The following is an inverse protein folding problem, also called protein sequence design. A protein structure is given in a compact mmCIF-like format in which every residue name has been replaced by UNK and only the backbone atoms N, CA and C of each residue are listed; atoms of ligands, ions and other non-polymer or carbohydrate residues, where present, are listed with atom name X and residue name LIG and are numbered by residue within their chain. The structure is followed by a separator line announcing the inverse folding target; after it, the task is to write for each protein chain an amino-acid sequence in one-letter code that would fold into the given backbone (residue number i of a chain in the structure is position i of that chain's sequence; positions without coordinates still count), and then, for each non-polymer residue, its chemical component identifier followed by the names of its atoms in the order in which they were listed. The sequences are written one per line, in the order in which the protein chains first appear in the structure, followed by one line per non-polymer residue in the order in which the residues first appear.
data_IF_150301912801
#
_entry.id   IF_150301912801
#
_cell.length_a   1.000
_cell.length_b   1.000
_cell.length_c   1.000
_cell.angle_alpha   90.00
_cell.angle_beta   90.00
_cell.angle_gamma   90.00
#
_symmetry.space_group_name_H-M   'P 1'
#
loop_
_entity.id
_entity.type
_entity.pdbx_description
1 polymer ?
#
# COMPACT_ATOMS: atom_id res chain seq x y z
N UNK A 1 -31.71 30.64 35.57
CA UNK A 1 -30.41 30.84 34.65
C UNK A 1 -30.25 29.08 34.18
N UNK A 2 -30.46 29.08 33.11
CA UNK A 2 -30.56 27.87 32.25
C UNK A 2 -28.72 27.58 31.53
N UNK A 3 -28.18 25.84 32.17
CA UNK A 3 -27.13 25.82 32.17
C UNK A 3 -26.62 25.35 30.30
N UNK A 4 -25.68 25.77 29.36
CA UNK A 4 -25.79 25.87 28.02
C UNK A 4 -24.25 25.34 27.99
N UNK A 5 -24.45 23.69 28.28
CA UNK A 5 -22.50 23.12 28.73
C UNK A 5 -22.94 21.56 28.01
N UNK A 6 -23.30 21.15 26.88
CA UNK A 6 -23.67 20.13 26.73
C UNK A 6 -23.24 20.02 25.01
N UNK A 7 -23.08 21.04 24.54
CA UNK A 7 -22.36 21.11 23.10
C UNK A 7 -20.69 21.04 22.48
N UNK A 8 -20.18 21.09 23.50
CA UNK A 8 -18.65 21.32 23.19
C UNK A 8 -17.86 19.65 23.29
N UNK A 9 -18.70 18.79 23.59
CA UNK A 9 -17.85 17.44 23.81
C UNK A 9 -18.02 16.99 22.36
N UNK A 10 -18.92 16.94 21.85
CA UNK A 10 -19.69 16.05 20.61
C UNK A 10 -18.18 16.20 19.12
N UNK A 11 -17.64 18.29 19.62
CA UNK A 11 -16.77 18.11 18.44
C UNK A 11 -15.42 18.21 17.93
N UNK A 12 -14.59 17.78 19.90
CA UNK A 12 -13.32 17.55 19.80
C UNK A 12 -13.03 16.33 19.40
N UNK A 13 -14.41 14.88 19.64
CA UNK A 13 -14.12 13.53 19.40
C UNK A 13 -13.97 13.63 17.52
N UNK A 14 -14.83 14.57 16.72
CA UNK A 14 -14.57 14.24 15.31
C UNK A 14 -13.04 14.81 14.69
N UNK A 15 -12.35 15.57 15.47
CA UNK A 15 -11.42 16.36 15.27
C UNK A 15 -9.96 15.44 15.05
N UNK A 16 -10.17 14.63 16.10
CA UNK A 16 -8.98 13.57 16.43
C UNK A 16 -9.16 12.32 15.36
N UNK A 17 -9.96 12.27 14.51
CA UNK A 17 -10.44 11.03 13.43
C UNK A 17 -9.25 11.44 12.31
N UNK A 18 -9.03 12.99 12.33
CA UNK A 18 -8.38 13.09 10.89
C UNK A 18 -7.06 12.77 11.07
N UNK A 19 -6.16 13.01 12.29
CA UNK A 19 -4.80 12.51 12.31
C UNK A 19 -4.21 10.91 11.78
N UNK A 20 -5.03 9.97 11.92
CA UNK A 20 -4.88 9.43 11.61
C UNK A 20 -5.14 8.65 10.13
N UNK A 21 -5.23 9.84 9.75
CA UNK A 21 -4.60 9.56 8.17
C UNK A 21 -3.57 8.88 8.10
N UNK A 22 -2.62 7.94 8.06
CA UNK A 22 -0.95 7.40 8.27
C UNK A 22 -1.01 6.52 6.42
N UNK A 23 0.08 6.96 6.17
CA UNK A 23 0.91 6.32 5.12
C UNK A 23 1.70 5.36 6.21
N UNK A 24 1.79 3.69 5.89
CA UNK A 24 2.73 2.84 6.43
C UNK A 24 4.08 2.41 4.82
N UNK A 25 5.15 3.17 5.55
CA UNK A 25 6.00 2.50 4.36
C UNK A 25 6.88 1.02 4.52
N UNK A 26 6.68 0.28 3.84
CA UNK A 26 6.65 -1.26 4.29
C UNK A 26 7.75 -1.32 3.01
N UNK A 27 8.90 -1.67 3.18
CA UNK A 27 9.58 -2.17 4.58
C UNK A 27 9.85 -1.06 5.56
N UNK A 28 10.01 -0.98 6.68
CA UNK A 28 9.69 -0.14 7.43
C UNK A 28 11.32 1.08 7.15
N UNK A 29 12.74 0.49 7.07
CA UNK A 29 13.52 1.16 7.20
C UNK A 29 13.48 2.01 5.63
N UNK A 30 12.77 1.80 4.63
CA UNK A 30 12.88 2.43 3.17
C UNK A 30 11.92 3.40 3.48
N UNK A 31 11.41 3.87 4.97
CA UNK A 31 11.38 5.35 5.16
C UNK A 31 11.76 6.68 4.97
N UNK A 32 13.55 5.80 5.08
CA UNK A 32 14.51 6.86 4.96
C UNK A 32 15.70 6.73 4.23
N UNK A 33 15.38 5.37 4.03
CA UNK A 33 16.96 4.79 3.29
C UNK A 33 16.77 4.06 1.79
N UNK A 34 17.19 4.16 0.72
CA UNK A 34 17.09 3.33 0.02
C UNK A 34 17.71 1.67 0.43
N UNK A 35 17.50 0.71 -0.09
CA UNK A 35 18.12 -0.66 0.25
C UNK A 35 18.91 -0.93 -1.38
N UNK A 36 19.72 -1.76 -0.87
CA UNK A 36 20.69 -2.50 -1.16
C UNK A 36 20.31 -2.91 -2.91
N UNK A 37 18.88 -3.12 -2.97
CA UNK A 37 18.68 -3.38 -4.67
C UNK A 37 17.46 -2.99 -4.74
N UNK A 38 16.44 -3.41 -5.89
CA UNK A 38 14.97 -2.76 -6.17
C UNK A 38 14.94 -3.99 -7.13
N UNK A 39 13.25 -3.67 -7.02
CA UNK A 39 12.63 -5.02 -7.59
C UNK A 39 11.40 -4.05 -8.96
N UNK A 40 11.85 -4.27 -9.92
CA UNK A 40 11.33 -3.81 -11.59
C UNK A 40 9.75 -5.05 -11.93
N UNK A 41 9.41 -5.84 -11.27
CA UNK A 41 8.14 -6.66 -11.10
C UNK A 41 7.16 -6.01 -10.61
N UNK A 42 5.72 -6.30 -10.91
CA UNK A 42 5.87 -6.95 -12.35
C UNK A 42 5.51 -5.75 -12.95
N UNK A 43 5.91 -3.93 -12.67
CA UNK A 43 6.13 -3.19 -13.60
C UNK A 43 7.24 -3.38 -15.28
N UNK A 44 7.86 -3.91 -15.26
CA UNK A 44 8.45 -3.95 -16.52
C UNK A 44 8.11 -5.31 -17.11
N UNK A 45 7.56 -6.45 -16.78
CA UNK A 45 7.08 -7.16 -17.45
C UNK A 45 6.20 -7.07 -18.79
N UNK A 46 6.35 -7.29 -19.55
CA UNK A 46 5.38 -7.80 -20.87
C UNK A 46 4.42 -8.93 -20.99
N UNK A 47 4.97 -9.93 -20.00
CA UNK A 47 4.36 -11.43 -20.00
C UNK A 47 3.50 -10.66 -18.67
N UNK A 48 1.90 -11.00 -18.66
CA UNK A 48 1.01 -11.42 -17.68
C UNK A 48 1.35 -12.33 -16.69
N UNK A 49 1.76 -12.19 -15.82
CA UNK A 49 2.29 -12.85 -14.52
C UNK A 49 1.10 -12.86 -13.36
N UNK A 50 0.88 -13.12 -12.16
CA UNK A 50 0.57 -13.35 -10.88
C UNK A 50 2.09 -12.79 -10.18
N UNK A 51 1.85 -11.81 -9.14
CA UNK A 51 2.86 -11.46 -8.26
C UNK A 51 2.02 -11.77 -7.22
N UNK A 52 3.19 -11.26 -5.86
CA UNK A 52 2.57 -11.74 -4.46
C UNK A 52 4.05 -10.80 -3.91
N UNK A 53 3.19 -9.78 -2.62
CA UNK A 53 4.24 -9.32 -1.76
C UNK A 53 3.61 -9.55 -0.35
N UNK A 54 4.71 -9.65 0.64
CA UNK A 54 3.51 -10.21 1.81
C UNK A 54 4.60 -8.84 2.41
N UNK A 55 3.87 -8.22 3.68
CA UNK A 55 4.04 -7.16 4.71
C UNK A 55 3.60 -7.78 5.86
N UNK A 56 4.96 -7.85 6.66
CA UNK A 56 4.66 -8.29 8.25
C UNK A 56 4.54 -7.04 9.02
N UNK A 57 5.25 -5.82 8.55
CA UNK A 57 5.31 -4.73 9.30
C UNK A 57 4.72 -3.67 9.58
N UNK A 58 4.04 -4.07 9.26
CA UNK A 58 2.32 -2.80 9.15
C UNK A 58 2.46 -2.41 10.21
N UNK A 59 3.02 -3.03 12.09
CA UNK A 59 2.07 -2.79 13.22
C UNK A 59 1.29 -3.56 13.09
N UNK A 60 0.79 -3.62 14.35
CA UNK A 60 -0.49 -3.97 15.29
C UNK A 60 -1.66 -3.56 15.40
N UNK A 61 -2.71 -4.27 14.88
CA UNK A 61 -4.48 -3.43 14.76
C UNK A 61 -4.76 -3.19 13.78
N UNK A 62 -6.30 -3.45 13.40
CA UNK A 62 -7.10 -3.29 12.24
C UNK A 62 -6.22 -1.82 11.95
N UNK A 63 -6.64 -1.90 10.22
CA UNK A 63 -6.25 -0.99 9.35
C UNK A 63 -7.39 -1.16 8.26
N UNK A 64 -7.64 0.43 8.29
CA UNK A 64 -8.32 0.26 6.43
C UNK A 64 -7.32 1.12 5.84
N UNK A 65 -7.12 0.31 4.62
CA UNK A 65 -6.21 0.45 3.09
C UNK A 65 -7.07 0.53 2.27
N UNK A 66 -6.61 1.84 1.67
CA UNK A 66 -7.50 2.89 0.14
C UNK A 66 -6.70 2.60 -0.75
N UNK A 67 -5.17 2.37 -0.78
CA UNK A 67 -4.51 2.64 -1.99
C UNK A 67 -3.05 1.94 -1.12
N UNK A 68 -2.30 1.57 -2.34
CA UNK A 68 -0.95 1.03 -2.40
C UNK A 68 -0.20 2.35 -3.19
N UNK A 69 0.78 2.27 -2.93
CA UNK A 69 1.66 3.25 -3.31
C UNK A 69 3.13 2.87 -3.72
N UNK A 70 3.52 3.17 -4.77
CA UNK A 70 5.02 2.83 -5.09
C UNK A 70 5.98 3.99 -5.35
N UNK A 71 6.91 3.72 -5.38
CA UNK A 71 8.17 4.84 -5.55
C UNK A 71 9.46 3.92 -6.56
N UNK A 72 9.68 4.87 -7.51
CA UNK A 72 11.19 4.41 -8.39
C UNK A 72 11.92 4.35 -7.08
N UNK A 73 13.11 3.79 -7.55
CA UNK A 73 14.32 3.49 -6.95
C UNK A 73 15.25 4.82 -6.92
N UNK A 74 16.28 5.47 -5.79
CA UNK A 74 16.59 6.67 -5.74
C UNK A 74 17.56 6.81 -7.05
N UNK A 75 17.78 7.61 -7.14
CA UNK A 75 19.04 8.22 -8.68
C UNK A 75 18.83 9.28 -8.97
N UNK A 76 20.36 9.50 -10.43
CA UNK A 76 19.67 10.80 -11.04
C UNK A 76 18.80 11.04 -12.12
N UNK A 77 17.87 9.80 -12.58
CA UNK A 77 17.19 10.35 -13.71
C UNK A 77 15.99 10.15 -13.22
N UNK A 78 15.16 11.69 -14.69
CA UNK A 78 13.87 12.03 -13.93
C UNK A 78 13.03 11.27 -15.08
N UNK A 79 11.71 10.80 -14.42
CA UNK A 79 10.75 9.81 -14.67
C UNK A 79 9.54 10.44 -15.11
N UNK A 80 9.74 10.74 -16.46
CA UNK A 80 8.36 11.93 -16.78
C UNK A 80 7.33 11.49 -17.68
N UNK A 81 7.89 10.22 -18.08
CA UNK A 81 6.92 9.37 -18.72
C UNK A 81 5.27 8.77 -17.91
N UNK A 82 4.87 8.13 -18.77
CA UNK A 82 3.65 7.21 -17.91
C UNK A 82 3.62 5.93 -18.27
N UNK A 83 3.01 4.82 -18.05
CA UNK A 83 2.73 3.55 -18.18
C UNK A 83 1.24 3.14 -17.84
N UNK A 84 0.84 2.31 -19.12
CA UNK A 84 -0.30 2.17 -19.04
C UNK A 84 -0.12 0.72 -18.60
N UNK A 85 -1.09 0.15 -17.50
CA UNK A 85 -0.97 -1.51 -16.88
C UNK A 85 -2.32 -1.74 -16.97
N UNK A 86 -2.67 -3.01 -17.37
CA UNK A 86 -3.57 -3.85 -17.18
C UNK A 86 -3.60 -5.08 -15.38
N UNK A 87 -4.21 -4.21 -14.81
CA UNK A 87 -3.93 -4.96 -13.31
C UNK A 87 -5.41 -4.88 -12.72
N UNK A 88 -5.71 -6.39 -12.30
CA UNK A 88 -5.85 -7.09 -11.24
C UNK A 88 -5.51 -7.14 -9.74
N UNK A 89 -6.49 -6.56 -8.63
CA UNK A 89 -5.18 -6.86 -7.33
C UNK A 89 -6.47 -7.21 -6.11
N UNK A 90 -5.43 -8.07 -5.78
CA UNK A 90 -6.73 -8.23 -4.40
C UNK A 90 -5.72 -8.29 -2.92
N UNK A 91 -6.42 -8.32 -2.12
CA UNK A 91 -5.32 -8.14 -0.71
C UNK A 91 -6.23 -9.47 0.35
N UNK A 92 -5.10 -9.87 1.06
CA UNK A 92 -5.90 -11.38 2.02
C UNK A 92 -4.61 -10.87 3.13
N UNK A 93 -4.96 -11.91 4.47
CA UNK A 93 -4.00 -11.83 5.53
C UNK A 93 -3.32 -13.12 4.55
N UNK A 94 -2.13 -13.10 5.17
CA UNK A 94 -0.89 -14.27 4.87
C UNK A 94 -0.50 -15.33 6.27
N UNK A 95 0.30 -15.70 5.47
CA UNK A 95 1.30 -16.44 7.29
C UNK A 95 2.80 -15.49 7.51
N UNK A 96 3.75 -16.05 8.22
CA UNK A 96 4.75 -15.12 8.13
C UNK A 96 5.25 -14.99 7.15
N UNK A 97 6.41 -13.78 6.38
CA UNK A 97 6.96 -13.83 5.70
C UNK A 97 8.38 -14.79 5.39
N UNK A 98 8.74 -15.31 6.33
CA UNK A 98 9.64 -16.45 6.60
C UNK A 98 9.53 -17.94 5.94
N UNK A 99 7.85 -17.67 5.42
CA UNK A 99 7.32 -19.31 5.23
C UNK A 99 6.34 -18.99 4.23
N UNK A 100 7.17 -18.74 3.12
CA UNK A 100 5.92 -18.06 1.98
C UNK A 100 6.55 -19.50 1.01
N UNK A 101 5.49 -19.74 0.13
CA UNK A 101 5.63 -21.03 -0.78
C UNK A 101 5.32 -20.23 -2.16
N UNK A 102 6.07 -21.02 -3.04
CA UNK A 102 6.03 -21.23 -4.22
C UNK A 102 4.51 -21.29 -4.77
N UNK A 103 3.93 -22.13 -4.21
CA UNK A 103 2.27 -22.28 -4.55
C UNK A 103 1.62 -20.94 -3.92
N UNK A 104 1.06 -20.35 -4.96
CA UNK A 104 0.87 -18.96 -4.64
C UNK A 104 -0.62 -18.45 -3.28
N UNK A 105 -1.37 -19.91 -3.96
CA UNK A 105 -2.88 -20.34 -3.52
C UNK A 105 -2.72 -20.50 -1.79
N UNK A 106 -1.52 -21.39 -1.21
CA UNK A 106 -1.01 -21.40 0.46
C UNK A 106 -0.67 -20.32 0.99
N UNK A 107 -0.12 -19.27 0.24
CA UNK A 107 0.25 -17.93 0.91
C UNK A 107 -0.89 -16.80 1.40
N UNK A 108 -1.84 -17.49 1.28
CA UNK A 108 -3.19 -16.39 1.90
C UNK A 108 -3.90 -17.51 2.83
N UNK A 109 -4.16 -16.29 3.94
CA UNK A 109 -5.15 -17.55 5.00
C UNK A 109 -6.67 -16.68 5.32
N UNK A 110 -7.51 -17.89 4.43
CA UNK A 110 -8.78 -17.19 4.27
C UNK A 110 -9.20 -17.21 2.89
N UNK A 111 -10.22 -16.37 2.29
CA UNK A 111 -10.55 -15.54 1.17
C UNK A 111 -9.43 -14.72 0.37
N UNK A 112 -9.07 -14.29 -0.46
CA UNK A 112 -8.88 -12.99 -1.04
C UNK A 112 -9.42 -12.10 -1.17
N UNK A 113 -10.05 -11.03 -1.04
CA UNK A 113 -10.94 -10.03 -1.24
C UNK A 113 -10.45 -8.54 -3.00
N UNK A 114 -10.75 -8.81 -4.04
CA UNK A 114 -10.27 -8.24 -5.25
C UNK A 114 -10.85 -6.79 -4.65
N UNK A 115 -9.97 -5.72 -4.95
CA UNK A 115 -10.34 -4.66 -4.07
C UNK A 115 -9.47 -3.79 -5.73
N UNK A 116 -9.01 -4.32 -6.76
CA UNK A 116 -9.31 -3.63 -8.44
C UNK A 116 -9.79 -4.71 -8.99
N UNK A 117 -10.94 -4.69 -9.35
CA UNK A 117 -11.37 -5.86 -10.75
C UNK A 117 -10.34 -5.31 -11.28
N UNK A 118 -10.23 -6.33 -12.91
CA UNK A 118 -9.49 -5.93 -13.73
C UNK A 118 -9.27 -4.85 -14.85
N UNK A 119 -8.50 -3.72 -14.95
CA UNK A 119 -8.88 -2.65 -15.55
C UNK A 119 -7.15 -2.01 -15.85
N UNK A 120 -7.11 -1.49 -16.59
CA UNK A 120 -6.23 -0.09 -17.15
C UNK A 120 -5.68 0.80 -16.03
N UNK A 121 -4.58 0.90 -15.44
CA UNK A 121 -4.23 2.04 -14.79
C UNK A 121 -3.04 2.62 -15.20
N UNK A 122 -2.89 3.82 -15.13
CA UNK A 122 -1.83 4.86 -15.64
C UNK A 122 -1.00 5.01 -14.25
N UNK A 123 0.29 4.17 -13.99
CA UNK A 123 1.57 4.81 -13.59
C UNK A 123 2.16 6.25 -14.16
N UNK A 124 2.77 6.75 -13.05
CA UNK A 124 3.82 8.23 -13.70
C UNK A 124 3.05 9.07 -13.99
N UNK A 125 3.64 10.46 -14.46
CA UNK A 125 4.53 10.50 -13.94
C UNK A 125 5.40 10.52 -12.75
N UNK A 126 6.32 9.97 -12.52
CA UNK A 126 7.10 9.81 -11.01
C UNK A 126 7.70 11.26 -10.77
N UNK A 127 8.44 12.12 -11.61
CA UNK A 127 8.83 13.34 -11.52
C UNK A 127 10.71 13.20 -11.36
N UNK A 128 10.84 14.29 -10.45
CA UNK A 128 12.64 14.55 -10.32
C UNK A 128 12.95 13.62 -9.46
N UNK A 129 14.52 12.99 -9.70
CA UNK A 129 15.01 12.32 -9.21
C UNK A 129 15.23 12.43 -7.80
N UNK A 130 15.54 11.82 -6.67
CA UNK A 130 15.71 12.17 -5.34
C UNK A 130 16.35 10.90 -4.48
N UNK A 131 16.95 11.04 -3.80
CA UNK A 131 17.33 9.67 -2.41
C UNK A 131 16.91 10.06 -1.30
N UNK A 132 16.01 9.30 -0.70
CA UNK A 132 15.11 8.17 -1.11
C UNK A 132 14.14 8.99 -2.58
N UNK A 133 13.65 8.63 -3.14
CA UNK A 133 12.70 8.47 -4.59
C UNK A 133 11.15 8.63 -3.51
N UNK A 134 10.25 10.04 -4.17
CA UNK A 134 8.81 10.21 -3.34
C UNK A 134 8.08 9.21 -3.92
N UNK A 135 7.12 8.42 -2.83
CA UNK A 135 6.01 7.88 -3.22
C UNK A 135 5.60 8.75 -4.43
N UNK A 136 5.15 8.79 -5.49
CA UNK A 136 4.58 10.22 -6.75
C UNK A 136 4.37 9.20 -7.72
N UNK A 137 3.04 9.32 -7.96
CA UNK A 137 2.56 8.73 -9.63
C UNK A 137 2.11 7.32 -9.80
N UNK A 138 2.95 6.75 -8.80
CA UNK A 138 2.55 5.21 -9.05
C UNK A 138 1.35 4.68 -7.89
N UNK A 139 0.68 5.22 -8.06
CA UNK A 139 -0.89 4.62 -7.09
C UNK A 139 -1.29 4.24 -7.09
N UNK A 140 -1.71 3.15 -6.43
CA UNK A 140 -3.38 2.21 -6.92
C UNK A 140 -4.20 2.56 -5.71
N UNK A 141 -5.26 3.33 -6.55
CA UNK A 141 -6.59 3.73 -5.33
C UNK A 141 -7.76 2.88 -5.77
N UNK A 142 -8.08 2.39 -4.42
CA UNK A 142 -8.89 1.17 -4.80
C UNK A 142 -9.93 0.91 -3.50
N UNK A 143 -10.96 -0.20 -3.61
CA UNK A 143 -12.07 -0.30 -2.90
C UNK A 143 -11.59 -0.46 -1.08
N UNK A 144 -11.96 0.34 -0.10
CA UNK A 144 -11.37 0.05 1.47
C UNK A 144 -11.49 -1.21 1.36
N UNK A 145 -10.07 -1.74 2.21
CA UNK A 145 -10.31 -3.44 2.54
C UNK A 145 -9.65 -2.86 4.41
N UNK A 146 -10.52 -3.56 4.88
CA UNK A 146 -10.03 -4.01 6.26
C UNK A 146 -9.07 -5.16 6.87
N UNK A 147 -8.10 -4.48 6.90
CA UNK A 147 -6.29 -5.81 7.67
C UNK A 147 -7.08 -5.74 8.77
N UNK A 148 -6.78 -6.71 9.13
CA UNK A 148 -6.90 -7.48 10.63
C UNK A 148 -5.81 -6.81 11.62
N UNK A 149 -4.60 -6.88 10.76
CA UNK A 149 -3.18 -6.24 11.57
C UNK A 149 -2.51 -7.64 12.57
N UNK A 150 -3.36 -8.79 12.57
CA UNK A 150 -3.13 -10.09 13.30
C UNK A 150 -2.18 -10.64 12.60
N UNK A 151 -1.64 -10.75 11.31
CA UNK A 151 -1.52 -11.43 10.31
C UNK A 151 -0.57 -10.57 9.49
N UNK A 152 0.37 -11.31 8.88
CA UNK A 152 0.58 -10.37 7.61
C UNK A 152 -0.07 -9.34 6.87
N UNK A 153 -0.15 -8.51 5.90
CA UNK A 153 -0.63 -8.20 4.17
C UNK A 153 -0.35 -8.86 3.36
N UNK A 154 -1.34 -9.58 2.77
CA UNK A 154 -0.78 -9.87 0.94
C UNK A 154 -1.10 -9.39 0.25
N UNK A 155 -0.30 -9.16 -1.02
CA UNK A 155 -1.21 -8.48 -2.30
C UNK A 155 -0.50 -9.09 -3.93
#
# INVERSE_FOLDING_TARGET
MRTLTTVSIALVAFTACLSAQNTIVSPIGATSTEGSGSNAFPFTSSVIRRYQQIHSDLGSGAKLIKQLSFRANGGSTNYTGTRAMDIELALCDAGDYASISNNFSANYIGSPTTVISRTIVNLGPQGQASIPSPFQGMDLSFSPYVHSGTNSLLW
#
